data_IF_012393119354
#
_entry.id   IF_012393119354
#
_cell.length_a   1.000
_cell.length_b   1.000
_cell.length_c   1.000
_cell.angle_alpha   90.00
_cell.angle_beta   90.00
_cell.angle_gamma   90.00
#
_symmetry.space_group_name_H-M   'P 1'
#
loop_
_entity.id
_entity.type
_entity.pdbx_description
1 polymer ?
#
# COMPACT_ATOMS: atom_id res chain seq x y z
N UNK A 1 40.82 -13.01 -32.99
CA UNK A 1 41.11 -13.33 -31.62
C UNK A 1 41.10 -12.33 -30.92
N UNK A 2 39.42 -12.45 -30.08
CA UNK A 2 39.17 -11.46 -29.47
C UNK A 2 40.24 -11.28 -28.06
N UNK A 3 40.60 -9.86 -27.89
CA UNK A 3 41.17 -9.30 -26.86
C UNK A 3 40.22 -9.08 -25.90
N UNK A 4 40.44 -9.52 -24.57
CA UNK A 4 39.42 -9.17 -23.87
C UNK A 4 40.35 -7.94 -22.96
N UNK A 5 39.75 -6.81 -23.25
CA UNK A 5 39.36 -5.43 -22.28
C UNK A 5 39.74 -5.65 -21.28
N UNK A 6 40.40 -6.10 -20.23
CA UNK A 6 40.38 -6.19 -18.78
C UNK A 6 40.24 -5.36 -18.23
N UNK A 7 39.36 -4.39 -18.12
CA UNK A 7 38.88 -3.63 -16.77
C UNK A 7 39.38 -3.43 -15.89
N UNK A 8 40.38 -2.59 -15.96
CA UNK A 8 41.60 -2.62 -14.66
C UNK A 8 40.91 -1.76 -13.52
N UNK A 9 40.40 -2.35 -12.60
CA UNK A 9 39.93 -1.15 -11.55
C UNK A 9 40.90 -0.67 -10.71
N UNK A 10 40.78 0.68 -10.54
CA UNK A 10 41.99 1.28 -10.03
C UNK A 10 42.57 0.74 -8.64
N UNK A 11 43.67 0.43 -9.05
CA UNK A 11 44.97 0.05 -7.61
C UNK A 11 44.69 0.68 -6.14
N UNK A 12 44.13 1.89 -6.02
CA UNK A 12 43.46 2.74 -4.94
C UNK A 12 42.46 2.28 -3.91
N UNK A 13 41.73 1.48 -4.75
CA UNK A 13 40.37 1.11 -4.38
C UNK A 13 40.69 -0.66 -3.16
N UNK A 14 42.30 -1.06 -4.15
CA UNK A 14 42.10 -2.30 -3.28
C UNK A 14 43.77 -2.26 -2.47
N UNK A 15 43.29 -2.92 -1.08
CA UNK A 15 44.47 -2.25 -0.16
C UNK A 15 45.23 -3.62 -0.63
N UNK A 16 46.67 -3.17 -0.17
CA UNK A 16 47.36 -3.88 -0.68
C UNK A 16 48.23 -4.96 0.46
N UNK A 17 47.97 -4.95 1.64
CA UNK A 17 48.07 -5.94 2.63
C UNK A 17 46.56 -6.96 2.48
N UNK A 18 47.06 -8.56 2.91
CA UNK A 18 46.42 -9.53 3.06
C UNK A 18 45.07 -9.45 3.86
N UNK A 19 45.46 -8.85 5.02
CA UNK A 19 44.49 -8.52 6.22
C UNK A 19 43.62 -7.03 5.29
N UNK A 20 43.52 -6.22 5.06
CA UNK A 20 42.57 -5.15 4.00
C UNK A 20 42.06 -5.81 3.24
N UNK A 21 42.48 -7.01 2.23
CA UNK A 21 41.50 -7.32 1.17
C UNK A 21 40.47 -8.57 1.82
N UNK A 22 41.05 -9.08 2.96
CA UNK A 22 39.92 -9.70 3.68
C UNK A 22 38.82 -8.80 4.48
N UNK A 23 38.95 -7.43 5.08
CA UNK A 23 37.99 -6.95 5.44
C UNK A 23 37.24 -6.14 4.58
N UNK A 24 37.65 -5.81 3.09
CA UNK A 24 37.27 -4.79 1.87
C UNK A 24 36.34 -6.25 1.15
N UNK A 25 36.64 -7.93 1.23
CA UNK A 25 35.57 -8.77 0.49
C UNK A 25 34.60 -8.88 1.96
N UNK A 26 34.78 -8.77 3.42
CA UNK A 26 34.02 -8.86 4.27
C UNK A 26 32.73 -8.13 4.43
N UNK A 27 33.30 -6.86 3.85
CA UNK A 27 31.97 -5.41 3.69
C UNK A 27 31.79 -5.81 2.88
N UNK A 28 32.04 -6.37 1.56
CA UNK A 28 31.60 -5.91 0.10
C UNK A 28 30.20 -7.44 0.50
N UNK A 29 30.35 -8.62 0.93
CA UNK A 29 29.99 -9.85 1.53
C UNK A 29 28.92 -8.93 2.47
N UNK A 30 28.85 -8.35 3.15
CA UNK A 30 28.01 -8.13 4.08
C UNK A 30 26.86 -7.39 3.50
N UNK A 31 27.34 -5.99 2.87
CA UNK A 31 27.25 -5.27 2.06
C UNK A 31 25.77 -5.73 1.23
N UNK A 32 26.60 -7.10 0.25
CA UNK A 32 25.61 -7.72 -0.62
C UNK A 32 24.52 -8.31 0.28
N UNK A 33 24.58 -8.70 1.22
CA UNK A 33 23.83 -9.67 1.77
C UNK A 33 22.93 -9.07 2.23
N UNK A 34 22.95 -7.28 2.75
CA UNK A 34 22.00 -6.28 3.36
C UNK A 34 21.30 -5.86 2.24
N UNK A 35 21.74 -6.05 1.00
CA UNK A 35 21.09 -5.73 -0.01
C UNK A 35 20.13 -6.48 -0.60
N UNK A 36 20.63 -7.50 -0.78
CA UNK A 36 19.74 -8.46 -1.29
C UNK A 36 18.21 -8.94 -0.22
N UNK A 37 18.97 -8.68 1.34
CA UNK A 37 17.55 -8.95 2.35
C UNK A 37 16.78 -7.58 2.06
N UNK A 38 17.39 -6.28 2.48
CA UNK A 38 16.59 -4.97 1.98
C UNK A 38 15.48 -5.30 0.35
N UNK A 39 16.31 -5.64 -0.26
CA UNK A 39 15.29 -6.11 -1.73
C UNK A 39 14.13 -7.20 -1.31
N UNK A 40 14.22 -8.21 -0.64
CA UNK A 40 12.90 -8.85 -0.73
C UNK A 40 12.10 -8.69 0.26
N UNK A 41 12.42 -7.81 1.42
CA UNK A 41 11.41 -7.29 2.39
C UNK A 41 10.50 -6.23 1.71
N UNK A 42 11.34 -5.20 1.00
CA UNK A 42 10.58 -4.00 0.32
C UNK A 42 9.35 -4.62 -0.35
N UNK A 43 9.78 -5.62 -1.50
CA UNK A 43 8.55 -6.54 -1.79
C UNK A 43 8.17 -7.05 -1.34
N UNK A 44 8.00 -7.64 -0.29
CA UNK A 44 7.24 -8.70 0.69
C UNK A 44 6.04 -7.58 1.22
N UNK A 45 6.82 -6.64 2.03
CA UNK A 45 6.30 -5.35 2.50
C UNK A 45 5.04 -5.26 1.68
N UNK A 46 5.60 -4.15 0.99
CA UNK A 46 4.59 -3.25 -0.09
C UNK A 46 3.54 -4.78 -0.57
N UNK A 47 3.36 -6.22 -0.81
CA UNK A 47 1.84 -6.96 -1.04
C UNK A 47 1.42 -7.23 0.16
N UNK A 48 2.27 -7.19 1.03
CA UNK A 48 0.98 -7.20 2.54
C UNK A 48 0.69 -6.45 3.33
N UNK A 49 1.04 -5.25 2.69
CA UNK A 49 0.46 -3.93 3.24
C UNK A 49 -0.60 -3.47 2.15
N UNK A 50 -0.28 -4.02 1.08
CA UNK A 50 -1.69 -3.75 -0.18
C UNK A 50 -2.71 -4.63 0.34
N UNK A 51 -2.72 -5.94 0.76
CA UNK A 51 -3.93 -6.94 1.08
C UNK A 51 -4.00 -7.10 2.54
N UNK A 52 -3.44 -6.09 3.16
CA UNK A 52 -3.95 -5.83 4.64
C UNK A 52 -5.05 -4.76 4.19
N UNK A 53 -4.64 -3.59 3.69
CA UNK A 53 -5.53 -2.85 3.13
C UNK A 53 -6.48 -2.90 2.61
N UNK A 54 -6.55 -3.76 1.70
CA UNK A 54 -7.93 -4.12 0.72
C UNK A 54 -8.70 -5.25 1.50
N UNK A 55 -8.68 -6.23 2.38
CA UNK A 55 -8.80 -6.81 3.08
C UNK A 55 -9.59 -5.56 4.35
N UNK A 56 -9.04 -5.07 5.01
CA UNK A 56 -9.76 -4.33 5.98
C UNK A 56 -10.78 -3.20 5.13
N UNK A 57 -10.83 -2.80 4.16
CA UNK A 57 -11.64 -1.88 3.45
C UNK A 57 -12.69 -2.36 3.17
N UNK A 58 -12.49 -4.19 2.73
CA UNK A 58 -13.67 -4.72 2.25
C UNK A 58 -14.60 -5.10 3.60
N UNK A 59 -13.80 -5.55 4.45
CA UNK A 59 -14.44 -6.34 5.98
C UNK A 59 -15.34 -4.78 6.66
N UNK A 60 -14.82 -3.40 6.76
CA UNK A 60 -15.64 -2.71 7.13
C UNK A 60 -16.44 -2.33 6.30
N UNK A 61 -16.13 -2.38 5.07
CA UNK A 61 -17.80 -2.16 3.83
C UNK A 61 -18.77 -3.20 4.23
N UNK A 62 -18.41 -4.43 4.25
CA UNK A 62 -19.38 -5.48 4.96
C UNK A 62 -20.11 -4.83 6.33
N UNK A 63 -19.64 -5.06 6.96
CA UNK A 63 -19.80 -4.00 8.14
C UNK A 63 -21.19 -2.97 8.14
N UNK A 64 -20.64 -2.18 7.88
CA UNK A 64 -21.58 -0.97 7.18
C UNK A 64 -22.73 -1.09 6.21
N UNK A 65 -22.55 -2.38 5.27
CA UNK A 65 -23.50 -2.56 4.31
C UNK A 65 -24.60 -3.29 5.34
N UNK A 66 -24.29 -4.08 6.35
CA UNK A 66 -25.14 -5.31 7.28
C UNK A 66 -25.98 -3.73 8.17
N UNK A 67 -25.55 -2.70 8.20
CA UNK A 67 -26.10 -1.57 9.24
C UNK A 67 -27.20 -1.60 8.65
N UNK A 68 -28.41 -1.52 9.96
CA UNK A 68 -29.51 -0.89 9.57
C UNK A 68 -30.02 0.79 8.87
N UNK A 69 -29.21 1.30 9.08
CA UNK A 69 -28.68 2.82 8.86
C UNK A 69 -28.96 3.16 7.38
N UNK A 70 -27.82 2.24 6.70
CA UNK A 70 -27.76 1.69 4.80
C UNK A 70 -28.96 1.13 4.97
N UNK A 71 -29.43 -0.08 5.14
CA UNK A 71 -30.55 -0.72 4.77
C UNK A 71 -31.89 0.18 4.40
N UNK A 72 -32.35 0.57 5.72
CA UNK A 72 -33.31 2.26 5.85
C UNK A 72 -33.13 3.04 5.14
N UNK A 73 -32.25 3.40 4.93
CA UNK A 73 -31.61 4.78 3.98
C UNK A 73 -31.88 4.65 2.55
N UNK A 74 -31.57 3.36 2.03
CA UNK A 74 -31.45 2.77 0.50
C UNK A 74 -32.66 2.78 0.72
N UNK A 75 -34.32 2.19 1.31
CA UNK A 75 -35.29 1.96 1.19
C UNK A 75 -36.10 2.93 1.13
N UNK A 76 -36.00 4.00 1.94
CA UNK A 76 -36.59 5.41 2.29
C UNK A 76 -35.77 6.67 1.13
N UNK A 77 -35.09 5.36 0.63
CA UNK A 77 -34.06 6.85 -0.54
C UNK A 77 -33.84 8.06 0.42
N UNK A 78 -33.26 8.29 1.19
CA UNK A 78 -32.39 9.25 2.78
C UNK A 78 -31.04 9.38 2.61
N UNK A 79 -30.46 10.03 1.52
CA UNK A 79 -29.38 10.62 1.12
C UNK A 79 -28.84 11.16 2.35
N UNK A 80 -29.61 12.07 3.41
CA UNK A 80 -29.15 12.80 4.52
C UNK A 80 -28.42 12.05 5.39
N UNK A 81 -29.32 11.00 5.70
CA UNK A 81 -29.04 9.76 6.53
C UNK A 81 -27.65 8.73 6.39
N UNK A 82 -27.97 8.47 5.24
CA UNK A 82 -26.97 7.96 4.89
C UNK A 82 -25.57 8.84 4.35
N UNK A 83 -25.39 10.11 4.00
CA UNK A 83 -24.49 10.74 4.24
C UNK A 83 -23.89 11.01 5.38
N UNK A 84 -24.38 10.84 6.59
CA UNK A 84 -24.13 11.66 8.01
C UNK A 84 -23.60 10.10 8.69
N UNK A 85 -23.83 9.05 8.19
CA UNK A 85 -23.22 7.73 8.80
C UNK A 85 -22.18 7.44 8.27
N UNK A 86 -21.68 7.61 6.74
CA UNK A 86 -20.83 7.22 5.64
C UNK A 86 -19.59 7.90 6.67
N UNK A 87 -19.84 8.62 6.54
CA UNK A 87 -18.77 10.23 7.33
C UNK A 87 -18.50 10.08 8.40
N UNK A 88 -19.37 9.49 9.24
CA UNK A 88 -19.25 8.88 10.43
C UNK A 88 -17.84 7.47 10.59
N UNK A 89 -18.27 7.00 9.64
CA UNK A 89 -17.59 5.79 8.81
C UNK A 89 -15.90 5.93 8.74
N UNK A 90 -15.99 7.08 7.44
CA UNK A 90 -15.17 7.52 7.37
C UNK A 90 -14.18 8.44 8.73
N UNK A 91 -14.35 9.00 9.36
CA UNK A 91 -13.60 9.78 10.12
C UNK A 91 -13.20 8.11 11.49
N UNK A 92 -14.20 7.77 11.61
CA UNK A 92 -14.06 6.57 12.68
C UNK A 92 -12.57 5.42 11.92
N UNK A 93 -12.67 4.94 10.59
CA UNK A 93 -11.78 4.29 9.99
C UNK A 93 -10.57 5.25 9.51
N UNK A 94 -10.49 6.22 9.60
CA UNK A 94 -9.46 6.82 8.67
C UNK A 94 -9.62 6.61 7.23
N UNK A 95 -10.32 6.19 6.52
CA UNK A 95 -10.45 6.04 5.63
C UNK A 95 -10.53 7.16 4.37
N UNK A 96 -9.76 7.21 3.28
CA UNK A 96 -10.14 8.59 2.55
C UNK A 96 -11.13 9.04 2.09
N UNK A 97 -12.69 7.76 2.00
CA UNK A 97 -13.61 8.38 1.31
C UNK A 97 -14.51 7.17 1.71
N UNK A 98 -15.85 7.01 2.03
CA UNK A 98 -16.61 6.03 2.48
C UNK A 98 -18.43 6.30 1.33
N UNK A 99 -18.11 5.42 0.40
CA UNK A 99 -19.94 6.00 -0.86
C UNK A 99 -20.28 4.95 -0.64
N UNK A 100 -21.95 4.68 -0.52
CA UNK A 100 -22.60 3.97 -0.57
C UNK A 100 -23.71 4.19 -1.73
N UNK A 101 -23.89 3.14 -2.43
CA UNK A 101 -24.82 2.97 -3.79
C UNK A 101 -26.13 2.34 -3.79
N UNK A 102 -26.99 2.25 -4.74
CA UNK A 102 -28.33 1.50 -4.87
C UNK A 102 -27.65 0.06 -5.81
N UNK A 103 -28.28 -0.54 -5.92
CA UNK A 103 -28.26 -1.64 -6.99
C UNK A 103 -28.21 -1.49 -8.50
N UNK A 104 -28.88 -0.23 -8.56
CA UNK A 104 -28.62 0.53 -10.19
C UNK A 104 -27.86 1.56 -10.17
N UNK A 105 -26.62 1.73 -9.49
CA UNK A 105 -25.52 2.35 -9.11
C UNK A 105 -24.99 3.81 -8.66
N UNK A 106 -26.47 4.55 -8.62
CA UNK A 106 -26.76 6.11 -7.51
C UNK A 106 -26.07 5.81 -6.26
N UNK A 107 -25.17 6.75 -6.39
CA UNK A 107 -24.51 6.92 -5.08
C UNK A 107 -25.21 8.06 -4.11
N UNK A 108 -25.58 7.44 -3.17
CA UNK A 108 -25.75 8.13 -1.67
C UNK A 108 -25.14 8.37 -0.97
N UNK A 109 -23.81 8.30 -1.23
CA UNK A 109 -22.92 9.13 -0.36
C UNK A 109 -21.79 9.38 -0.75
N UNK A 110 -20.97 10.72 -0.90
CA UNK A 110 -19.54 10.83 -1.32
C UNK A 110 -19.26 11.56 -0.34
N UNK A 111 -17.86 11.86 0.12
CA UNK A 111 -17.58 12.92 0.78
C UNK A 111 -17.71 14.25 0.82
N UNK A 112 -17.12 14.77 -1.13
CA UNK A 112 -17.83 15.66 -1.94
C UNK A 112 -18.79 16.01 -1.95
N UNK A 113 -19.82 16.27 -1.55
CA UNK A 113 -21.15 16.70 -1.81
C UNK A 113 -22.10 17.06 -2.85
N UNK A 114 -20.94 16.97 -3.82
CA UNK A 114 -20.94 17.46 -5.55
C UNK A 114 -21.35 16.20 -6.23
N UNK A 115 -20.90 15.45 -5.45
CA UNK A 115 -20.81 13.81 -6.69
C UNK A 115 -21.82 12.93 -5.88
N UNK A 116 -22.75 13.22 -5.28
CA UNK A 116 -24.01 12.54 -5.06
C UNK A 116 -24.90 12.90 -5.99
N UNK A 117 -25.13 11.26 -6.80
CA UNK A 117 -26.55 11.40 -7.71
C UNK A 117 -26.46 11.61 -9.36
N UNK A 118 -24.70 10.50 -9.45
CA UNK A 118 -24.68 10.03 -11.00
C UNK A 118 -24.76 8.64 -10.86
#
# INVERSE_FOLDING_TARGET
MYSFNTVSLPNFLLPRTLHGRMLLLMFLLLGALVSITWLMVSMLVSSILEEYIGRNALNVSKTVSLTTVVHEGLKNKNSTQIQLYAESVRKATGARFVVVGDHEGRRYSHPVPERIGM
#
